data_IF_776774514273
#
_entry.id   IF_776774514273
#
_cell.length_a   1.000
_cell.length_b   1.000
_cell.length_c   1.000
_cell.angle_alpha   90.00
_cell.angle_beta   90.00
_cell.angle_gamma   90.00
#
_symmetry.space_group_name_H-M   'P 1'
#
loop_
_entity.id
_entity.type
_entity.pdbx_description
1 polymer ?
#
# COMPACT_ATOMS: atom_id res chain seq x y z
N UNK A 1 -25.17 16.83 16.06
CA UNK A 1 -25.12 16.56 14.83
C UNK A 1 -23.40 16.67 14.19
N UNK A 2 -22.38 17.02 14.79
CA UNK A 2 -20.85 16.42 14.63
C UNK A 2 -20.52 15.13 14.72
N UNK A 3 -21.03 14.54 15.80
CA UNK A 3 -20.96 13.43 15.93
C UNK A 3 -21.77 12.22 14.89
N UNK A 4 -22.82 12.68 14.66
CA UNK A 4 -23.91 12.03 13.90
C UNK A 4 -23.36 12.20 12.51
N UNK A 5 -22.98 13.39 11.56
CA UNK A 5 -21.77 13.43 10.86
C UNK A 5 -20.83 12.33 10.64
N UNK A 6 -20.11 12.52 11.84
CA UNK A 6 -18.77 11.34 12.07
C UNK A 6 -19.16 10.23 12.08
N UNK A 7 -19.92 9.50 12.48
CA UNK A 7 -20.84 8.21 12.55
C UNK A 7 -20.80 7.79 10.65
N UNK A 8 -21.34 8.61 9.92
CA UNK A 8 -22.18 8.33 8.60
C UNK A 8 -20.38 8.59 8.14
N UNK A 9 -19.74 9.36 8.74
CA UNK A 9 -18.47 9.21 7.68
C UNK A 9 -17.65 7.76 7.94
N UNK A 10 -17.67 7.39 8.91
CA UNK A 10 -16.54 6.04 8.93
C UNK A 10 -17.58 4.95 8.40
N UNK A 11 -18.51 4.86 7.27
CA UNK A 11 -18.78 4.40 6.56
C UNK A 11 -17.70 4.26 5.79
N UNK A 12 -17.42 5.36 5.19
CA UNK A 12 -16.62 5.71 3.76
C UNK A 12 -15.50 4.64 3.85
N UNK A 13 -15.08 4.58 5.40
CA UNK A 13 -13.63 3.88 5.50
C UNK A 13 -13.55 1.97 4.87
N UNK A 14 -15.47 1.61 5.41
CA UNK A 14 -15.73 0.10 5.42
C UNK A 14 -15.80 0.29 3.56
N UNK A 15 -16.85 0.88 3.18
CA UNK A 15 -16.90 1.03 1.50
C UNK A 15 -15.43 0.97 0.85
N UNK A 16 -14.39 1.61 1.23
CA UNK A 16 -13.28 1.70 0.83
C UNK A 16 -12.11 0.60 1.47
N UNK A 17 -12.42 -0.30 1.69
CA UNK A 17 -11.70 -1.09 2.15
C UNK A 17 -10.21 -1.13 3.59
N UNK A 18 -10.88 0.39 4.22
CA UNK A 18 -9.66 0.94 4.48
C UNK A 18 -9.73 0.48 6.67
N UNK A 19 -9.90 -0.93 6.77
CA UNK A 19 -10.16 -1.52 7.82
C UNK A 19 -8.97 -0.72 9.00
N UNK A 20 -8.21 -0.90 8.47
CA UNK A 20 -6.45 -0.83 9.45
C UNK A 20 -6.41 0.56 9.59
N UNK A 21 -7.05 1.28 8.62
CA UNK A 21 -7.02 3.10 9.08
C UNK A 21 -8.04 3.37 9.84
N UNK A 22 -9.44 2.51 9.88
CA UNK A 22 -10.36 3.09 10.81
C UNK A 22 -10.24 2.54 12.32
N UNK A 23 -9.57 0.84 12.43
CA UNK A 23 -8.60 0.89 13.87
C UNK A 23 -7.89 1.49 14.44
N UNK A 24 -6.60 1.99 13.36
CA UNK A 24 -6.28 3.32 14.00
C UNK A 24 -6.83 4.86 14.58
N UNK A 25 -7.86 4.83 13.68
CA UNK A 25 -8.42 6.41 14.46
C UNK A 25 -9.26 6.32 15.52
N UNK A 26 -9.63 4.96 15.78
CA UNK A 26 -10.48 4.26 16.33
C UNK A 26 -9.70 4.36 18.02
N UNK A 27 -8.47 3.43 17.76
CA UNK A 27 -7.11 3.78 18.64
C UNK A 27 -6.75 5.28 19.42
N UNK A 28 -6.54 5.88 18.10
CA UNK A 28 -6.08 7.51 18.06
C UNK A 28 -7.20 8.76 19.34
N UNK A 29 -8.36 8.17 18.67
CA UNK A 29 -9.61 8.85 19.63
C UNK A 29 -9.41 8.16 20.97
N UNK A 30 -9.66 7.52 20.97
CA UNK A 30 -10.11 6.46 22.72
C UNK A 30 -8.34 7.12 23.31
N UNK A 31 -7.10 7.09 22.80
CA UNK A 31 -5.89 7.61 23.20
C UNK A 31 -6.23 8.94 23.57
N UNK A 32 -7.06 10.16 23.07
CA UNK A 32 -7.18 11.59 23.36
C UNK A 32 -8.43 11.75 24.37
N UNK A 33 -9.22 10.80 23.69
CA UNK A 33 -10.47 10.85 25.49
C UNK A 33 -9.54 10.09 26.91
N UNK A 34 -9.14 9.28 26.79
CA UNK A 34 -8.28 8.42 28.00
C UNK A 34 -7.45 10.00 28.40
N UNK A 35 -6.62 10.80 27.50
CA UNK A 35 -5.72 11.67 28.15
C UNK A 35 -6.77 13.00 28.57
N UNK A 36 -7.87 13.59 27.91
CA UNK A 36 -9.13 14.36 28.69
C UNK A 36 -9.30 14.10 29.67
N UNK A 37 -9.55 12.84 30.21
CA UNK A 37 -9.92 12.19 31.58
C UNK A 37 -8.95 11.93 32.37
N UNK A 38 -7.43 12.34 32.01
CA UNK A 38 -6.73 12.57 32.77
C UNK A 38 -6.00 10.78 33.55
N UNK A 39 -6.41 9.92 32.47
CA UNK A 39 -5.97 8.54 32.38
C UNK A 39 -4.61 8.11 31.44
N UNK A 40 -3.76 8.93 31.80
CA UNK A 40 -2.25 9.30 31.11
C UNK A 40 -2.19 7.78 30.45
N UNK A 41 -1.79 6.58 31.38
CA UNK A 41 -1.29 5.72 31.07
C UNK A 41 -2.02 4.64 29.87
N UNK A 42 -2.96 5.06 30.11
CA UNK A 42 -4.10 4.20 29.41
C UNK A 42 -4.22 5.27 27.41
N UNK A 43 -3.64 6.34 27.75
CA UNK A 43 -3.61 7.18 26.54
C UNK A 43 -2.23 7.29 25.99
N UNK A 44 -1.19 6.73 26.67
CA UNK A 44 0.14 6.72 25.94
C UNK A 44 0.40 4.90 25.19
N UNK A 45 -0.28 4.10 26.32
CA UNK A 45 -0.92 2.82 25.64
C UNK A 45 -1.35 3.05 24.16
N UNK A 46 -2.92 3.30 24.35
CA UNK A 46 -3.49 3.45 22.82
C UNK A 46 -3.14 4.05 21.95
N UNK A 47 -1.90 5.76 22.19
CA UNK A 47 -0.97 6.15 20.93
C UNK A 47 -0.36 5.35 20.73
N UNK A 48 0.57 4.22 21.38
CA UNK A 48 1.05 3.25 20.39
C UNK A 48 0.84 2.27 19.64
N UNK A 49 -0.58 2.06 20.12
CA UNK A 49 -1.27 1.28 19.88
C UNK A 49 -1.79 1.71 18.62
N UNK A 50 -1.96 2.93 18.07
CA UNK A 50 -2.55 3.46 17.08
C UNK A 50 -1.96 3.32 15.96
N UNK A 51 -0.10 3.73 15.65
CA UNK A 51 0.29 3.43 14.50
C UNK A 51 0.63 1.61 13.96
N UNK A 52 0.26 1.08 15.45
CA UNK A 52 0.38 -0.35 15.03
C UNK A 52 -1.32 -0.83 14.14
N UNK A 53 -2.04 -0.42 14.53
CA UNK A 53 -3.66 -0.02 13.03
C UNK A 53 -3.45 0.38 12.41
N UNK A 54 -2.69 1.64 12.17
CA UNK A 54 -2.15 2.13 10.68
C UNK A 54 -0.93 3.70 10.89
N UNK A 55 0.04 3.24 10.42
CA UNK A 55 0.75 4.65 11.01
C UNK A 55 0.22 5.88 10.32
N UNK A 56 -0.52 5.91 9.36
CA UNK A 56 -0.90 7.58 8.94
C UNK A 56 -2.02 7.64 10.21
N UNK A 57 -2.58 6.61 10.79
CA UNK A 57 -3.43 7.02 12.04
C UNK A 57 -3.15 7.82 13.14
N UNK A 58 -1.88 7.13 13.20
CA UNK A 58 -0.38 7.44 14.23
C UNK A 58 0.44 8.97 14.07
N UNK A 59 0.54 9.36 12.89
CA UNK A 59 1.06 10.53 12.36
C UNK A 59 0.00 11.54 12.68
N UNK A 60 -1.58 11.08 12.21
CA UNK A 60 -2.52 12.34 12.59
C UNK A 60 -2.37 11.94 13.95
N UNK A 61 -2.78 11.24 14.93
CA UNK A 61 -2.80 11.35 16.17
C UNK A 61 -1.22 12.07 16.78
N UNK A 62 -0.30 12.14 16.35
CA UNK A 62 0.84 12.75 16.66
C UNK A 62 0.63 14.59 15.68
N UNK A 63 0.11 14.76 14.83
CA UNK A 63 -0.20 16.23 14.23
C UNK A 63 -1.46 16.43 15.93
N UNK A 64 -2.13 16.45 15.88
CA UNK A 64 -3.21 16.64 16.76
C UNK A 64 -2.53 16.68 18.17
N UNK A 65 -1.88 15.80 18.38
CA UNK A 65 -0.68 15.94 19.88
C UNK A 65 -0.01 17.30 19.74
N UNK A 66 0.51 17.50 18.84
CA UNK A 66 1.37 18.49 18.16
C UNK A 66 0.45 19.83 18.47
N UNK A 67 -0.77 19.44 17.81
CA UNK A 67 -1.58 21.20 17.95
C UNK A 67 -1.86 21.31 19.23
N UNK A 68 -2.57 19.92 20.00
CA UNK A 68 -2.88 20.29 21.60
C UNK A 68 -1.49 21.24 22.23
N UNK A 69 -0.64 20.14 21.97
CA UNK A 69 0.94 21.12 22.63
C UNK A 69 0.89 22.13 22.72
N UNK A 70 1.38 22.93 21.19
CA UNK A 70 1.33 24.35 20.64
C UNK A 70 0.19 24.87 21.34
N UNK A 71 -1.15 24.22 21.48
CA UNK A 71 -2.33 24.69 22.44
C UNK A 71 -1.80 25.37 23.45
N UNK A 72 -1.78 24.15 24.56
CA UNK A 72 -1.79 24.79 26.19
C UNK A 72 -0.17 24.16 26.76
N UNK A 73 0.43 23.61 26.07
CA UNK A 73 1.87 23.02 26.60
C UNK A 73 1.80 22.32 27.56
N UNK A 74 0.03 21.32 27.52
CA UNK A 74 -0.22 19.96 28.26
C UNK A 74 1.26 18.76 28.40
N UNK A 75 1.62 18.32 29.66
CA UNK A 75 2.64 17.00 28.79
C UNK A 75 1.74 15.86 28.67
N UNK A 76 0.67 15.90 28.52
CA UNK A 76 -0.01 14.62 27.81
C UNK A 76 0.20 14.68 26.46
N UNK A 77 -0.13 16.06 26.05
CA UNK A 77 0.14 16.03 24.78
C UNK A 77 1.47 15.77 24.19
N UNK A 78 2.45 15.86 24.96
CA UNK A 78 3.53 15.56 24.42
C UNK A 78 3.87 14.62 24.32
N UNK A 79 3.49 13.81 25.40
CA UNK A 79 3.66 11.96 25.39
C UNK A 79 2.84 10.84 24.79
N UNK A 80 1.46 11.98 24.14
CA UNK A 80 0.99 10.85 23.13
C UNK A 80 1.61 11.16 21.56
N UNK A 81 1.63 12.37 21.45
CA UNK A 81 2.37 12.63 20.29
C UNK A 81 3.93 11.76 20.22
N UNK A 82 4.51 11.96 21.12
CA UNK A 82 6.21 11.20 20.88
C UNK A 82 5.51 9.70 21.12
N UNK A 83 4.73 9.22 22.01
CA UNK A 83 4.55 7.91 21.63
C UNK A 83 3.99 7.29 20.45
N UNK A 84 3.38 8.04 19.79
CA UNK A 84 2.53 7.76 18.67
C UNK A 84 3.97 8.38 17.11
N UNK A 85 5.00 8.81 17.16
CA UNK A 85 5.43 9.56 16.26
C UNK A 85 6.59 8.51 16.43
N UNK A 86 7.06 8.00 17.34
CA UNK A 86 8.35 7.07 17.77
C UNK A 86 7.82 6.03 17.49
N UNK A 87 6.37 5.70 17.66
CA UNK A 87 6.28 3.96 17.26
C UNK A 87 5.73 4.18 15.55
N UNK A 88 5.45 4.89 15.04
CA UNK A 88 5.39 5.08 13.77
C UNK A 88 6.68 5.27 12.64
N UNK A 89 7.82 6.27 13.35
CA UNK A 89 8.81 6.06 13.22
C UNK A 89 9.89 4.93 13.40
N UNK A 90 9.58 4.68 14.03
CA UNK A 90 9.83 3.04 14.16
C UNK A 90 9.81 1.29 13.41
N UNK A 91 8.43 1.63 13.11
CA UNK A 91 7.72 0.84 12.06
C UNK A 91 8.21 1.10 10.60
N UNK A 92 8.29 2.52 10.20
CA UNK A 92 9.06 2.63 9.08
C UNK A 92 10.73 2.41 8.78
N UNK A 93 11.58 2.48 10.17
CA UNK A 93 12.50 2.26 10.07
C UNK A 93 12.74 0.66 10.23
N UNK A 94 11.81 0.34 11.09
CA UNK A 94 11.51 -1.61 10.84
C UNK A 94 11.16 -2.06 9.27
N UNK A 95 10.70 -1.56 8.46
CA UNK A 95 9.91 -2.05 7.72
C UNK A 95 9.98 -0.53 6.23
N UNK A 96 11.52 -0.63 6.10
CA UNK A 96 11.87 0.24 5.27
C UNK A 96 11.09 0.20 3.23
N UNK A 97 10.34 -0.31 3.31
CA UNK A 97 9.74 -0.72 1.63
C UNK A 97 9.47 0.16 0.93
N UNK A 98 9.55 1.81 1.65
CA UNK A 98 9.25 2.76 0.74
C UNK A 98 8.36 2.72 -0.34
N UNK A 99 8.21 3.53 -1.41
CA UNK A 99 7.58 3.65 -2.48
C UNK A 99 7.32 5.14 -2.66
N UNK A 100 6.19 5.56 -3.58
CA UNK A 100 5.55 6.77 -3.27
C UNK A 100 4.18 6.75 -3.73
N UNK A 101 3.56 7.72 -2.98
CA UNK A 101 2.07 7.57 -3.04
C UNK A 101 1.62 8.74 -4.13
N UNK A 102 1.01 9.10 -5.37
CA UNK A 102 1.32 10.48 -5.74
C UNK A 102 0.09 11.12 -4.84
N UNK A 103 0.18 12.24 -5.20
CA UNK A 103 -0.34 13.42 -4.31
C UNK A 103 -1.32 14.38 -5.74
N UNK A 104 -2.34 14.22 -6.10
CA UNK A 104 -2.82 15.28 -7.57
C UNK A 104 -3.55 16.31 -7.06
N UNK A 105 -3.37 17.08 -7.32
CA UNK A 105 -3.17 18.88 -7.04
C UNK A 105 -4.70 18.82 -7.49
N UNK A 106 -6.09 17.95 -7.78
CA UNK A 106 -7.01 18.14 -7.70
C UNK A 106 -7.71 17.74 -6.24
N UNK A 107 -6.96 16.72 -5.67
CA UNK A 107 -7.07 16.47 -4.46
C UNK A 107 -6.24 16.65 -3.05
N UNK A 108 -5.06 17.92 -3.34
CA UNK A 108 -4.20 18.80 -2.72
C UNK A 108 -5.05 20.14 -2.43
N UNK A 109 -5.21 21.06 -3.09
CA UNK A 109 -5.76 22.18 -3.32
C UNK A 109 -7.40 21.98 -2.09
N UNK A 110 -8.35 21.12 -1.86
CA UNK A 110 -9.64 21.44 -1.37
C UNK A 110 -8.92 21.16 0.09
N UNK A 111 -7.80 20.67 0.70
CA UNK A 111 -7.03 20.96 2.22
C UNK A 111 -6.71 22.17 2.13
N UNK A 112 -6.35 23.00 1.56
CA UNK A 112 -6.01 24.12 1.81
C UNK A 112 -6.59 25.05 1.96
N UNK A 113 -7.72 25.12 0.81
CA UNK A 113 -8.95 25.94 1.22
C UNK A 113 -9.56 25.45 2.38
N UNK A 114 -9.88 24.79 2.73
CA UNK A 114 -10.45 23.80 4.21
C UNK A 114 -9.92 24.61 5.41
N UNK A 115 -8.32 24.22 5.24
CA UNK A 115 -7.64 24.93 6.14
C UNK A 115 -7.81 26.25 6.25
N UNK A 116 -7.95 27.22 5.17
CA UNK A 116 -8.29 28.91 5.01
C UNK A 116 -9.74 29.14 5.61
N UNK A 117 -10.96 28.25 5.61
CA UNK A 117 -12.13 28.13 6.05
C UNK A 117 -12.07 27.89 7.42
N UNK A 118 -11.54 27.09 7.76
CA UNK A 118 -11.09 26.93 9.38
C UNK A 118 -10.76 28.40 9.81
N UNK A 119 -9.44 29.19 9.11
CA UNK A 119 -8.43 30.01 10.18
C UNK A 119 -9.79 31.27 9.95
N UNK A 120 -10.37 31.21 9.07
CA UNK A 120 -11.65 32.29 8.42
C UNK A 120 -12.81 32.27 9.47
N UNK A 121 -13.05 30.99 9.63
CA UNK A 121 -14.77 30.91 9.93
C UNK A 121 -14.54 30.49 11.60
N UNK A 122 -13.41 29.77 12.80
CA UNK A 122 -13.66 28.93 13.34
C UNK A 122 -13.06 30.07 14.50
N UNK A 123 -13.79 30.37 15.38
CA UNK A 123 -13.86 31.73 16.30
C UNK A 123 -11.94 31.76 16.88
N UNK A 124 -11.15 32.88 17.30
CA UNK A 124 -10.17 32.42 18.11
C UNK A 124 -9.50 32.05 19.23
N UNK A 125 -11.25 31.83 20.14
CA UNK A 125 -10.63 30.96 21.34
C UNK A 125 -10.40 29.84 20.58
N UNK A 126 -10.83 29.26 19.68
CA UNK A 126 -10.62 27.70 19.61
C UNK A 126 -9.00 27.07 19.21
N UNK A 127 -8.33 27.33 20.04
CA UNK A 127 -6.77 27.77 19.42
C UNK A 127 -6.29 26.09 18.82
N UNK A 128 -6.93 25.21 19.57
CA UNK A 128 -6.42 23.71 18.90
C UNK A 128 -7.16 23.69 17.52
N UNK A 129 -7.98 23.74 17.56
CA UNK A 129 -8.55 23.54 15.69
C UNK A 129 -7.70 24.54 15.05
N UNK A 130 -7.60 26.03 15.09
CA UNK A 130 -7.03 26.79 14.19
C UNK A 130 -5.26 26.32 13.76
N UNK A 131 -4.91 25.91 14.98
CA UNK A 131 -3.34 25.67 15.18
C UNK A 131 -2.80 23.90 14.57
N UNK A 132 -4.19 23.72 14.72
CA UNK A 132 -4.13 22.02 13.52
C UNK A 132 -4.24 21.81 12.42
N UNK A 133 -5.06 22.81 12.15
CA UNK A 133 -5.26 23.46 10.51
C UNK A 133 -4.15 23.94 10.11
N UNK A 134 -3.60 24.88 10.69
CA UNK A 134 -1.86 25.63 10.24
C UNK A 134 -0.96 24.12 9.97
N UNK A 135 -0.71 23.56 10.92
CA UNK A 135 0.32 22.08 11.23
C UNK A 135 -0.97 21.32 9.65
N UNK A 136 -2.10 20.60 9.75
CA UNK A 136 -2.44 20.10 8.97
C UNK A 136 -2.09 20.41 7.34
N UNK A 137 -2.25 21.86 7.48
CA UNK A 137 -1.79 22.49 5.46
C UNK A 137 -0.42 22.41 5.81
N UNK A 138 0.24 22.75 6.51
CA UNK A 138 2.10 22.28 6.44
C UNK A 138 2.35 21.21 5.80
N UNK A 139 2.11 20.26 6.74
CA UNK A 139 1.92 18.64 6.63
C UNK A 139 1.35 18.05 5.45
N UNK A 140 0.66 18.86 4.75
CA UNK A 140 -0.09 18.64 3.14
C UNK A 140 0.76 19.23 2.66
N UNK A 141 1.26 20.03 2.38
CA UNK A 141 1.91 20.96 1.58
C UNK A 141 3.45 19.71 1.44
N UNK A 142 4.15 19.62 2.49
CA UNK A 142 5.53 18.64 2.50
C UNK A 142 5.04 17.53 1.89
N UNK A 143 3.97 17.10 2.02
CA UNK A 143 3.43 15.78 1.56
C UNK A 143 3.10 15.16 -0.11
N UNK A 144 2.75 17.21 -0.36
CA UNK A 144 2.91 17.38 -1.73
C UNK A 144 3.98 17.40 -2.54
N UNK A 145 4.89 18.48 -1.91
CA UNK A 145 6.25 18.52 -2.36
C UNK A 145 7.16 16.90 -2.29
N UNK A 146 6.97 16.33 -1.35
CA UNK A 146 8.11 14.98 -1.11
C UNK A 146 7.25 14.11 -1.59
N UNK A 147 8.72 13.91 -2.56
CA UNK A 147 7.81 12.01 -2.76
C UNK A 147 8.11 10.95 -1.75
N UNK A 148 7.01 10.61 -1.26
CA UNK A 148 6.93 9.74 0.45
C UNK A 148 5.60 8.83 -0.04
N UNK A 149 5.74 8.10 0.84
CA UNK A 149 5.13 6.50 0.71
C UNK A 149 3.38 7.86 1.99
N UNK A 150 3.53 8.69 2.35
CA UNK A 150 2.57 9.53 2.81
C UNK A 150 1.33 10.16 1.82
N UNK A 151 1.60 10.72 0.85
CA UNK A 151 1.57 11.25 -0.76
C UNK A 151 -0.19 11.86 -0.27
N UNK A 152 -0.91 11.63 -1.03
CA UNK A 152 -2.41 11.51 -0.83
C UNK A 152 -3.31 10.92 0.62
N UNK A 153 -2.30 10.24 0.91
CA UNK A 153 -2.67 9.63 2.41
C UNK A 153 -3.00 10.88 3.64
N UNK A 154 -1.97 11.86 3.38
CA UNK A 154 -2.13 13.22 4.54
C UNK A 154 -3.75 13.77 4.22
N UNK A 155 -4.28 14.04 2.70
CA UNK A 155 -5.70 14.19 2.61
C UNK A 155 -6.82 13.32 3.43
N UNK A 156 -6.55 12.75 3.93
CA UNK A 156 -7.65 11.31 4.49
C UNK A 156 -8.26 12.47 6.46
N UNK A 157 -7.37 13.24 6.71
CA UNK A 157 -7.39 13.82 7.79
C UNK A 157 -9.07 14.73 7.46
N UNK A 158 -8.88 15.80 6.71
CA UNK A 158 -9.76 16.26 6.04
C UNK A 158 -11.02 16.02 6.20
N UNK A 159 -10.95 14.54 5.17
CA UNK A 159 -12.20 14.43 4.37
C UNK A 159 -12.53 13.49 5.16
N UNK A 160 -12.09 12.81 6.78
CA UNK A 160 -12.69 12.41 7.77
C UNK A 160 -13.19 13.26 8.96
N UNK A 161 -12.06 13.73 9.04
CA UNK A 161 -12.78 14.96 10.62
C UNK A 161 -13.25 16.59 9.96
N UNK A 162 -13.05 16.80 9.06
CA UNK A 162 -13.31 18.22 8.55
C UNK A 162 -14.60 18.61 8.59
N UNK A 163 -15.75 17.83 7.97
CA UNK A 163 -17.52 18.01 7.67
C UNK A 163 -17.56 17.97 9.53
N UNK A 164 -17.32 16.83 10.04
CA UNK A 164 -17.69 16.40 11.75
C UNK A 164 -16.93 17.60 12.63
N UNK A 165 -15.94 18.19 12.49
CA UNK A 165 -15.12 19.46 13.80
C UNK A 165 -16.01 20.57 13.20
N UNK A 166 -15.90 21.18 11.92
CA UNK A 166 -16.58 22.45 11.74
C UNK A 166 -17.91 22.54 12.16
N UNK A 167 -18.66 21.10 12.09
CA UNK A 167 -20.21 21.07 12.83
C UNK A 167 -20.24 21.21 14.49
N UNK A 168 -19.20 20.44 14.95
CA UNK A 168 -19.07 20.66 16.29
C UNK A 168 -19.33 22.26 16.30
N UNK A 169 -18.03 23.35 15.89
CA UNK A 169 -18.15 24.54 16.37
C UNK A 169 -19.13 25.47 15.74
N UNK A 170 -19.53 25.26 14.34
CA UNK A 170 -20.38 26.17 13.75
C UNK A 170 -21.31 26.32 13.82
N UNK A 171 -22.48 25.28 14.07
CA UNK A 171 -23.71 24.52 14.17
C UNK A 171 -24.76 25.60 15.18
N UNK A 172 -24.03 26.36 16.51
CA UNK A 172 -24.47 26.80 17.43
C UNK A 172 -24.51 28.38 17.69
N UNK A 173 -23.46 28.40 16.32
CA UNK A 173 -22.07 30.08 16.30
C UNK A 173 -22.99 30.77 15.21
N UNK A 174 -22.77 29.61 14.02
CA UNK A 174 -22.27 30.35 12.45
C UNK A 174 -23.61 29.13 11.58
N UNK A 175 -24.13 28.79 11.84
CA UNK A 175 -25.48 28.04 10.80
C UNK A 175 -25.13 28.09 9.64
N UNK A 176 -25.21 29.34 9.21
CA UNK A 176 -25.29 29.71 7.65
C UNK A 176 -24.11 29.46 7.22
N UNK A 177 -22.63 29.75 7.54
CA UNK A 177 -21.33 29.25 7.14
C UNK A 177 -21.37 27.74 7.14
N UNK A 178 -22.09 26.99 8.23
CA UNK A 178 -21.68 25.47 7.83
C UNK A 178 -22.84 24.89 7.19
N UNK A 179 -23.70 25.62 6.85
CA UNK A 179 -24.61 24.86 5.43
C UNK A 179 -24.44 25.38 4.09
N UNK A 180 -23.42 26.88 4.08
CA UNK A 180 -22.53 26.66 3.01
C UNK A 180 -21.71 25.43 2.72
N UNK A 181 -20.67 25.29 3.50
CA UNK A 181 -19.81 24.34 3.60
C UNK A 181 -20.18 22.81 3.54
N UNK A 182 -21.40 22.48 4.03
CA UNK A 182 -21.87 21.23 4.39
C UNK A 182 -21.44 20.66 2.69
N UNK A 183 -22.06 21.22 1.91
CA UNK A 183 -21.85 20.84 0.60
C UNK A 183 -20.94 20.18 0.35
N UNK A 184 -19.84 21.41 -0.02
CA UNK A 184 -18.53 20.89 -0.81
C UNK A 184 -17.70 20.11 0.77
N UNK A 185 -18.25 19.92 2.02
CA UNK A 185 -17.14 18.86 2.88
C UNK A 185 -18.16 17.74 2.67
N UNK A 186 -19.37 17.35 2.18
CA UNK A 186 -20.11 16.07 2.14
C UNK A 186 -19.15 15.51 0.83
N UNK A 187 -18.97 16.42 -0.45
CA UNK A 187 -18.92 15.86 -1.45
C UNK A 187 -17.33 15.62 -1.47
N UNK A 188 -16.31 16.15 -0.59
CA UNK A 188 -15.26 15.81 -0.80
C UNK A 188 -14.56 14.79 0.18
N UNK A 189 -15.78 14.08 1.64
CA UNK A 189 -15.88 13.27 2.43
C UNK A 189 -16.29 11.89 1.07
N UNK A 190 -17.25 12.16 0.91
CA UNK A 190 -17.92 11.14 -0.03
C UNK A 190 -17.62 10.54 -1.55
N UNK A 191 -17.12 11.24 -2.20
CA UNK A 191 -16.83 11.00 -3.44
C UNK A 191 -16.18 9.85 -3.54
N UNK A 192 -14.72 9.81 -3.23
CA UNK A 192 -13.85 8.84 -3.32
C UNK A 192 -15.16 7.47 -3.00
N UNK A 193 -15.57 6.95 -2.29
CA UNK A 193 -16.60 5.62 -2.13
C UNK A 193 -17.24 5.82 -2.69
N UNK A 194 -18.16 6.54 -3.44
CA UNK A 194 -19.52 6.72 -3.60
C UNK A 194 -18.70 6.50 -5.82
N UNK A 195 -17.64 6.87 -6.05
CA UNK A 195 -16.59 6.81 -7.05
C UNK A 195 -16.46 5.26 -7.11
N UNK A 196 -15.73 4.74 -6.11
CA UNK A 196 -15.59 3.31 -5.70
C UNK A 196 -16.77 2.46 -5.73
N UNK A 197 -17.76 2.49 -5.30
CA UNK A 197 -19.13 1.62 -5.72
C UNK A 197 -19.81 1.97 -6.91
N UNK A 198 -19.93 3.19 -7.57
CA UNK A 198 -20.45 3.38 -8.79
C UNK A 198 -19.18 2.44 -10.02
N UNK A 199 -17.58 2.31 -10.05
CA UNK A 199 -16.64 1.91 -10.70
C UNK A 199 -16.79 -0.18 -10.22
N UNK A 200 -17.36 -0.36 -8.89
CA UNK A 200 -17.69 -1.70 -8.93
C UNK A 200 -19.00 -2.16 -9.62
N UNK A 201 -20.23 -1.57 -9.48
CA UNK A 201 -21.15 -1.62 -9.88
C UNK A 201 -21.44 -2.25 -11.36
N UNK A 202 -21.81 -2.98 -11.84
CA UNK A 202 -21.78 -3.82 -13.18
C UNK A 202 -20.15 -4.11 -13.86
N UNK A 203 -19.39 -4.04 -12.68
CA UNK A 203 -17.96 -4.09 -13.56
C UNK A 203 -18.02 -6.19 -13.11
N UNK A 204 -18.19 -6.73 -14.28
CA UNK A 204 -18.07 -8.25 -14.04
C UNK A 204 -16.37 -8.51 -13.46
N UNK A 205 -15.31 -7.97 -13.36
CA UNK A 205 -14.73 -8.35 -13.00
C UNK A 205 -14.24 -8.08 -10.98
N UNK A 206 -15.87 -7.66 -10.52
CA UNK A 206 -16.01 -8.15 -9.19
C UNK A 206 -16.38 -9.55 -8.82
N UNK A 207 -16.38 -10.43 -9.50
CA UNK A 207 -17.33 -11.97 -9.40
C UNK A 207 -16.02 -12.34 -9.56
N UNK A 208 -16.10 -13.79 -8.93
CA UNK A 208 -14.88 -14.86 -8.64
C UNK A 208 -15.25 -15.55 -10.04
N UNK A 209 -16.67 -15.53 -10.51
CA UNK A 209 -16.74 -15.85 -11.92
C UNK A 209 -16.21 -15.41 -13.28
N UNK A 210 -16.12 -14.50 -12.82
CA UNK A 210 -15.30 -13.76 -14.32
C UNK A 210 -13.67 -14.49 -14.02
N UNK A 211 -12.92 -14.70 -13.26
CA UNK A 211 -11.40 -15.76 -13.09
C UNK A 211 -11.56 -16.87 -13.00
N UNK A 212 -12.70 -17.94 -13.33
CA UNK A 212 -12.89 -19.12 -12.86
C UNK A 212 -12.33 -19.77 -13.73
N UNK A 213 -12.47 -19.14 -15.74
CA UNK A 213 -11.97 -20.02 -16.50
C UNK A 213 -10.66 -19.86 -16.46
N UNK A 214 -9.94 -18.60 -16.33
CA UNK A 214 -8.53 -18.45 -16.50
C UNK A 214 -7.63 -18.98 -15.08
N UNK A 215 -8.41 -19.43 -14.42
CA UNK A 215 -7.88 -20.21 -12.77
C UNK A 215 -8.04 -21.63 -13.14
N UNK A 216 -8.59 -22.04 -14.20
CA UNK A 216 -9.37 -23.22 -14.21
C UNK A 216 -7.80 -23.59 -16.19
N UNK A 217 -7.17 -22.62 -16.95
CA UNK A 217 -6.44 -22.58 -17.64
C UNK A 217 -5.37 -23.02 -16.94
N UNK A 218 -4.73 -22.08 -15.49
CA UNK A 218 -3.78 -21.80 -15.30
C UNK A 218 -3.49 -23.24 -14.68
N UNK A 219 -4.15 -23.59 -13.62
CA UNK A 219 -4.31 -24.81 -12.77
C UNK A 219 -4.05 -25.78 -14.16
N UNK A 220 -4.37 -26.02 -15.13
CA UNK A 220 -3.71 -26.75 -16.00
C UNK A 220 -1.91 -26.75 -16.66
N UNK A 221 -2.23 -25.58 -17.14
CA UNK A 221 -0.68 -24.72 -17.55
C UNK A 221 0.56 -25.35 -15.96
N UNK A 222 0.28 -25.03 -15.33
CA UNK A 222 1.46 -25.15 -14.20
C UNK A 222 2.65 -24.41 -14.04
N UNK A 223 2.07 -22.82 -14.28
CA UNK A 223 2.53 -22.20 -14.82
C UNK A 223 4.26 -22.16 -13.87
N UNK A 224 5.53 -22.18 -13.95
CA UNK A 224 6.89 -22.60 -13.11
C UNK A 224 7.36 -21.06 -13.04
N UNK A 225 6.98 -20.03 -13.79
CA UNK A 225 6.74 -18.08 -13.67
C UNK A 225 5.73 -17.53 -13.05
N UNK A 226 5.57 -16.36 -13.37
CA UNK A 226 4.85 -15.68 -12.82
C UNK A 226 3.51 -15.18 -13.86
N UNK A 227 2.43 -15.07 -13.11
CA UNK A 227 1.52 -14.78 -14.46
C UNK A 227 1.27 -12.99 -14.59
N UNK A 228 1.31 -12.22 -15.51
CA UNK A 228 1.26 -10.82 -15.69
C UNK A 228 -0.22 -10.39 -16.19
N UNK A 229 -1.05 -9.54 -15.24
CA UNK A 229 -2.27 -9.38 -15.32
C UNK A 229 -2.57 -8.09 -15.40
N UNK A 230 -2.61 -7.30 -16.73
CA UNK A 230 -2.79 -5.80 -16.83
C UNK A 230 -3.87 -5.73 -15.51
N UNK A 231 -3.68 -4.77 -14.84
CA UNK A 231 -4.38 -4.57 -13.88
C UNK A 231 -5.85 -4.33 -13.80
N UNK A 232 -7.07 -5.05 -13.37
CA UNK A 232 -8.69 -4.60 -13.66
C UNK A 232 -8.63 -3.42 -13.08
N UNK A 233 -9.44 -2.26 -13.12
CA UNK A 233 -9.72 -1.26 -12.47
C UNK A 233 -9.81 -1.08 -11.02
N UNK A 234 -10.35 -1.78 -10.57
CA UNK A 234 -10.54 -1.94 -8.77
C UNK A 234 -9.99 -3.48 -8.36
N UNK A 235 -8.82 -3.77 -8.65
CA UNK A 235 -7.64 -4.77 -8.64
C UNK A 235 -7.97 -6.13 -7.98
N UNK A 236 -9.37 -6.60 -8.63
CA UNK A 236 -10.04 -8.19 -8.00
C UNK A 236 -8.99 -9.20 -8.47
N UNK A 237 -8.20 -9.36 -9.43
CA UNK A 237 -7.22 -10.10 -9.61
C UNK A 237 -6.31 -10.51 -8.57
N UNK A 238 -6.51 -9.74 -8.04
CA UNK A 238 -5.15 -10.18 -6.44
C UNK A 238 -6.16 -10.84 -5.10
N UNK A 239 -7.39 -10.79 -5.44
CA UNK A 239 -8.12 -11.75 -4.46
C UNK A 239 -8.26 -13.22 -5.49
N UNK A 240 -8.82 -12.59 -6.40
CA UNK A 240 -9.42 -14.03 -7.22
C UNK A 240 -8.51 -15.24 -7.89
N UNK A 241 -7.14 -14.52 -8.05
CA UNK A 241 -5.55 -15.14 -8.76
C UNK A 241 -4.56 -15.65 -8.22
N UNK A 242 -4.35 -13.67 -7.50
CA UNK A 242 -2.84 -14.08 -6.76
C UNK A 242 -2.84 -15.12 -5.31
N UNK A 243 -4.23 -15.54 -4.86
CA UNK A 243 -3.80 -16.55 -3.62
C UNK A 243 -3.22 -17.93 -4.25
N UNK A 244 -3.69 -18.38 -5.56
CA UNK A 244 -3.04 -19.38 -6.31
C UNK A 244 -2.36 -19.47 -7.20
N UNK A 245 -1.86 -18.22 -8.06
CA UNK A 245 -0.35 -18.23 -8.73
C UNK A 245 0.07 -16.58 -8.48
N UNK A 246 1.58 -17.26 -8.71
CA UNK A 246 2.51 -15.97 -8.71
C UNK A 246 1.93 -14.80 -9.21
N UNK A 247 1.10 -13.31 -9.01
CA UNK A 247 1.06 -12.55 -9.76
C UNK A 247 2.99 -11.78 -10.00
N UNK A 248 3.13 -11.16 -11.24
CA UNK A 248 3.98 -10.44 -11.51
C UNK A 248 4.01 -8.78 -10.73
N UNK A 249 2.99 -8.19 -10.86
CA UNK A 249 2.53 -6.76 -10.18
C UNK A 249 1.52 -7.15 -8.56
N UNK A 250 1.68 -6.47 -7.96
CA UNK A 250 0.88 -6.40 -7.07
C UNK A 250 0.11 -4.81 -6.91
N UNK A 251 -1.03 -4.44 -6.11
CA UNK A 251 -2.16 -2.96 -6.36
C UNK A 251 -1.37 -2.21 -5.61
N UNK A 252 -0.74 -2.13 -4.49
CA UNK A 252 0.09 -1.50 -3.61
C UNK A 252 0.50 -0.34 -4.18
N UNK A 253 -0.11 1.14 -4.51
CA UNK A 253 0.63 1.92 -5.46
C UNK A 253 2.13 2.39 -5.43
N UNK A 254 2.63 2.27 -4.19
CA UNK A 254 3.72 2.99 -3.47
C UNK A 254 4.69 2.18 -4.45
N UNK A 255 4.56 0.83 -4.07
CA UNK A 255 5.29 -0.48 -4.67
C UNK A 255 5.12 -0.90 -5.58
N UNK A 256 3.99 -0.59 -6.38
CA UNK A 256 3.95 -0.70 -7.64
C UNK A 256 5.15 0.29 -8.89
N UNK A 257 4.31 1.80 -8.29
CA UNK A 257 5.06 2.87 -8.63
C UNK A 257 7.01 2.26 -8.45
N UNK A 258 7.40 1.90 -7.43
CA UNK A 258 8.85 2.23 -7.16
C UNK A 258 9.74 0.88 -8.42
N UNK A 259 8.65 -0.23 -8.27
CA UNK A 259 9.28 -1.42 -9.01
C UNK A 259 9.01 -1.53 -10.48
N UNK A 260 8.10 -0.97 -11.03
CA UNK A 260 7.24 -0.97 -11.98
C UNK A 260 6.91 0.37 -13.16
N UNK A 261 8.04 1.39 -12.53
CA UNK A 261 7.49 2.27 -13.09
C UNK A 261 7.11 2.37 -14.21
N UNK A 262 8.01 1.61 -15.10
CA UNK A 262 7.60 1.45 -16.46
C UNK A 262 5.99 1.96 -17.16
N UNK A 263 4.78 1.49 -16.63
CA UNK A 263 3.77 1.21 -16.57
C UNK A 263 2.87 2.68 -16.25
N UNK A 264 4.02 3.42 -15.86
CA UNK A 264 3.21 5.02 -15.67
C UNK A 264 4.45 6.22 -16.63
N UNK A 265 4.85 5.57 -16.93
CA UNK A 265 5.78 6.47 -18.32
C UNK A 265 4.39 6.81 -19.41
N UNK A 266 4.27 8.13 -20.00
CA UNK A 266 2.95 8.08 -20.83
C UNK A 266 3.37 7.07 -22.13
N UNK A 267 4.25 6.35 -22.29
CA UNK A 267 4.45 5.65 -23.01
C UNK A 267 5.14 4.40 -23.17
N UNK A 268 5.00 3.13 -23.28
CA UNK A 268 5.46 1.65 -23.31
C UNK A 268 6.01 1.25 -24.44
N UNK A 269 7.22 1.08 -23.91
CA UNK A 269 8.05 0.65 -25.53
C UNK A 269 8.08 -0.90 -25.95
N UNK A 270 7.82 -1.92 -26.38
CA UNK A 270 8.09 -2.82 -26.62
C UNK A 270 9.24 -3.82 -26.18
N UNK A 271 10.29 -3.79 -26.28
CA UNK A 271 11.93 -3.55 -25.83
C UNK A 271 11.86 -3.75 -24.37
N UNK A 272 10.94 -2.51 -24.06
CA UNK A 272 11.26 -2.53 -22.30
C UNK A 272 10.30 -3.43 -21.65
N UNK A 273 9.38 -3.39 -22.23
CA UNK A 273 8.27 -4.41 -21.75
C UNK A 273 8.89 -6.19 -21.82
N UNK A 274 9.48 -6.32 -22.96
CA UNK A 274 10.19 -7.26 -22.90
C UNK A 274 11.10 -7.70 -22.04
N UNK A 275 11.85 -6.60 -21.90
CA UNK A 275 13.28 -6.61 -21.01
C UNK A 275 11.95 -7.30 -19.49
N UNK A 276 11.38 -6.32 -19.01
CA UNK A 276 10.80 -6.40 -18.09
C UNK A 276 9.91 -8.02 -17.23
N UNK A 277 9.44 -8.25 -18.49
CA UNK A 277 8.80 -9.73 -18.69
C UNK A 277 9.92 -10.66 -18.18
N UNK A 278 10.72 -10.63 -18.72
CA UNK A 278 11.92 -11.56 -18.61
C UNK A 278 12.50 -11.03 -17.41
N UNK A 279 12.91 -10.45 -16.85
CA UNK A 279 13.48 -9.67 -15.29
C UNK A 279 12.62 -10.63 -14.59
N UNK A 280 11.44 -10.03 -14.67
CA UNK A 280 10.27 -10.54 -13.25
C UNK A 280 9.91 -12.18 -13.22
N UNK A 281 10.40 -12.36 -14.20
CA UNK A 281 10.08 -14.07 -14.51
C UNK A 281 8.69 -14.21 -14.79
N UNK A 282 8.42 -13.36 -15.47
CA UNK A 282 6.99 -13.89 -16.17
C UNK A 282 6.73 -14.75 -17.23
N UNK A 283 6.12 -15.87 -16.89
CA UNK A 283 5.73 -17.02 -18.01
C UNK A 283 4.34 -16.92 -19.05
N UNK A 284 3.72 -16.38 -18.38
CA UNK A 284 2.05 -15.81 -18.63
C UNK A 284 1.70 -14.54 -18.74
N UNK A 285 1.23 -13.71 -19.56
CA UNK A 285 0.28 -12.51 -19.53
C UNK A 285 -1.10 -12.70 -20.16
N UNK A 286 -1.97 -12.69 -18.68
CA UNK A 286 -3.59 -12.62 -18.67
C UNK A 286 -4.18 -11.28 -19.17
N UNK A 287 -4.43 -11.31 -20.29
CA UNK A 287 -5.36 -9.93 -20.60
C UNK A 287 -7.15 -10.17 -20.65
N UNK A 288 -7.62 -9.23 -19.79
CA UNK A 288 -9.07 -9.31 -19.56
C UNK A 288 -9.71 -8.24 -20.57
N UNK A 289 -11.17 -7.87 -20.82
CA UNK A 289 -11.73 -7.49 -21.66
C UNK A 289 -12.34 -6.79 -20.53
N UNK A 290 -12.11 -6.64 -19.24
CA UNK A 290 -12.78 -5.84 -18.11
C UNK A 290 -12.02 -4.13 -18.34
N UNK A 291 -12.95 -3.43 -17.68
CA UNK A 291 -11.80 -2.10 -17.59
C UNK A 291 -10.57 -2.16 -16.74
N UNK A 292 -9.64 -1.34 -17.12
CA UNK A 292 -8.29 -1.45 -16.40
C UNK A 292 -8.22 -0.05 -15.56
N UNK A 293 -7.17 -0.55 -14.78
CA UNK A 293 -6.58 0.70 -13.93
C UNK A 293 -5.97 1.56 -14.91
N UNK A 294 -5.24 3.08 -15.17
CA UNK A 294 -4.51 3.44 -15.82
C UNK A 294 -3.12 3.53 -16.03
N UNK A 295 -2.48 2.58 -15.30
CA UNK A 295 -1.31 1.98 -15.28
C UNK A 295 -1.39 0.97 -16.40
N UNK A 296 -2.50 0.38 -16.44
CA UNK A 296 -2.39 -0.67 -17.47
C UNK A 296 -3.42 -0.79 -19.04
N UNK A 297 -3.19 0.57 -19.32
CA UNK A 297 -4.34 1.27 -20.71
C UNK A 297 -2.88 1.00 -21.71
N UNK A 298 -1.57 1.89 -21.59
CA UNK A 298 -0.84 1.26 -22.42
C UNK A 298 0.12 -0.04 -22.62
N UNK A 299 -0.20 -1.17 -21.58
CA UNK A 299 0.73 -1.82 -21.36
C UNK A 299 -0.74 -2.79 -22.07
N UNK A 300 -1.75 -2.57 -21.88
CA UNK A 300 -3.04 -3.67 -23.19
C UNK A 300 -3.15 -2.96 -24.28
N UNK A 301 -3.20 -2.21 -24.79
CA UNK A 301 -2.79 -1.67 -26.09
C UNK A 301 -1.61 -2.30 -26.66
N UNK A 302 -0.22 -2.01 -26.24
CA UNK A 302 0.79 -2.78 -26.59
C UNK A 302 1.09 -4.58 -26.82
N UNK A 303 0.52 -5.38 -25.31
CA UNK A 303 -0.45 -6.42 -26.12
C UNK A 303 -1.07 -6.83 -27.11
N UNK A 304 -1.96 -5.91 -27.06
CA UNK A 304 -3.02 -5.92 -28.59
C UNK A 304 -2.86 -5.74 -29.73
N UNK A 305 -1.37 -5.02 -29.98
CA UNK A 305 -0.62 -4.84 -30.94
C UNK A 305 -0.04 -5.91 -31.74
N UNK A 306 0.34 -6.77 -30.97
CA UNK A 306 0.52 -8.25 -31.04
C UNK A 306 2.40 -8.51 -31.16
N UNK A 307 2.88 -8.30 -30.39
CA UNK A 307 4.51 -8.31 -29.76
C UNK A 307 4.88 -9.46 -30.16
N UNK A 308 6.02 -9.44 -31.20
CA UNK A 308 6.21 -10.89 -31.53
C UNK A 308 6.66 -12.69 -30.68
N UNK A 309 7.13 -11.66 -29.05
CA UNK A 309 7.24 -12.13 -28.42
C UNK A 309 6.49 -12.79 -27.22
N UNK A 310 5.10 -12.46 -27.49
CA UNK A 310 3.84 -13.11 -26.72
C UNK A 310 2.81 -13.68 -27.68
N UNK A 311 2.86 -15.14 -27.75
CA UNK A 311 2.16 -15.97 -28.18
C UNK A 311 0.86 -16.51 -27.78
N UNK A 312 -0.30 -16.00 -28.03
CA UNK A 312 -1.80 -16.14 -27.82
C UNK A 312 -1.56 -17.73 -27.69
N UNK A 313 -1.83 -18.52 -26.48
CA UNK A 313 -1.93 -20.06 -26.48
C UNK A 313 -3.17 -20.48 -25.70
N UNK A 314 -4.30 -19.39 -25.53
CA UNK A 314 -5.53 -19.83 -24.99
C UNK A 314 -6.74 -18.05 -25.07
N UNK A 315 -7.59 -18.49 -25.19
CA UNK A 315 -8.83 -17.52 -25.07
C UNK A 315 -9.82 -17.94 -25.18
N UNK A 316 -10.89 -17.29 -24.04
CA UNK A 316 -11.77 -17.45 -23.53
C UNK A 316 -12.72 -16.29 -23.64
N UNK A 317 -14.03 -16.43 -23.11
CA UNK A 317 -14.99 -15.55 -23.38
C UNK A 317 -14.38 -13.70 -22.98
N UNK A 318 -13.66 -13.62 -21.71
CA UNK A 318 -13.44 -12.81 -21.03
C UNK A 318 -11.81 -12.19 -20.94
N UNK A 319 -11.07 -13.78 -21.47
CA UNK A 319 -9.64 -13.36 -21.35
C UNK A 319 -8.85 -14.22 -22.49
N UNK A 320 -8.14 -13.14 -22.83
CA UNK A 320 -6.90 -13.77 -23.79
C UNK A 320 -5.24 -14.10 -23.24
N UNK A 321 -4.79 -15.27 -22.95
CA UNK A 321 -3.97 -15.59 -22.36
C UNK A 321 -2.56 -15.76 -23.11
N UNK A 322 -1.31 -15.52 -23.01
CA UNK A 322 -0.19 -15.51 -24.22
C UNK A 322 0.98 -15.98 -23.11
N UNK A 323 1.77 -16.70 -23.95
CA UNK A 323 2.60 -17.60 -23.50
C UNK A 323 3.92 -15.89 -23.81
N UNK A 324 4.53 -16.02 -22.84
CA UNK A 324 5.78 -15.58 -22.83
C UNK A 324 7.18 -16.04 -23.84
N UNK A 325 7.58 -15.60 -25.05
CA UNK A 325 8.94 -16.73 -25.81
C UNK A 325 9.91 -16.23 -25.42
N UNK A 326 10.63 -17.33 -24.47
CA UNK A 326 12.33 -17.24 -24.37
C UNK A 326 11.96 -16.37 -22.60
N UNK A 327 10.67 -17.01 -22.08
CA UNK A 327 10.47 -16.73 -20.47
C UNK A 327 12.19 -16.86 -19.59
N UNK A 328 12.31 -16.56 -19.03
CA UNK A 328 13.68 -16.69 -17.61
C UNK A 328 13.05 -17.66 -16.65
N UNK A 329 13.40 -18.60 -16.40
CA UNK A 329 12.66 -19.07 -14.75
C UNK A 329 13.34 -18.03 -13.63
N UNK A 330 12.28 -18.49 -12.68
CA UNK A 330 12.51 -17.65 -11.03
C UNK A 330 13.50 -17.71 -10.66
N UNK A 331 14.02 -19.10 -11.03
CA UNK A 331 15.90 -19.68 -10.54
C UNK A 331 16.59 -19.76 -11.71
N UNK A 332 17.71 -19.42 -11.43
CA UNK A 332 18.75 -19.34 -12.22
C UNK A 332 19.74 -19.76 -11.85
N UNK A 333 20.48 -21.21 -12.19
CA UNK A 333 21.10 -22.15 -11.72
C UNK A 333 20.93 -23.70 -11.53
N UNK A 334 21.62 -24.32 -11.07
CA UNK A 334 21.09 -25.82 -10.63
C UNK A 334 20.20 -26.49 -9.88
N UNK A 335 18.62 -25.38 -10.03
CA UNK A 335 17.84 -25.57 -9.13
C UNK A 335 16.66 -25.51 -9.71
N UNK A 336 15.26 -25.39 -8.90
CA UNK A 336 14.18 -25.33 -9.74
C UNK A 336 13.29 -24.55 -8.41
N UNK A 337 12.47 -24.19 -8.38
CA UNK A 337 11.77 -23.20 -7.47
C UNK A 337 10.71 -24.54 -7.06
N UNK A 338 10.21 -24.76 -6.57
CA UNK A 338 9.51 -25.80 -5.89
C UNK A 338 8.22 -25.14 -5.18
N UNK A 339 8.08 -24.25 -4.44
CA UNK A 339 7.08 -23.51 -4.12
C UNK A 339 7.12 -21.81 -3.87
N UNK A 340 6.32 -21.40 -3.70
CA UNK A 340 6.34 -19.73 -3.98
C UNK A 340 5.15 -19.09 -3.05
N UNK A 341 5.49 -18.84 -1.53
CA UNK A 341 4.49 -18.52 -1.16
C UNK A 341 4.60 -16.55 -0.43
N UNK A 342 3.52 -16.03 0.22
CA UNK A 342 3.65 -14.45 0.50
C UNK A 342 4.71 -14.10 1.11
N UNK A 343 4.95 -15.15 2.27
CA UNK A 343 6.57 -15.31 2.83
C UNK A 343 7.48 -15.64 2.72
N UNK A 344 7.63 -16.78 1.73
CA UNK A 344 8.49 -17.22 1.92
C UNK A 344 8.60 -18.42 0.63
N UNK A 345 9.76 -19.03 0.00
CA UNK A 345 9.68 -19.79 -1.07
C UNK A 345 10.76 -20.77 -0.83
N UNK A 346 10.21 -22.10 -1.50
CA UNK A 346 11.06 -23.43 -1.60
C UNK A 346 11.97 -23.72 -3.04
N UNK A 347 13.25 -23.67 -2.72
CA UNK A 347 14.33 -24.85 -4.05
C UNK A 347 14.12 -25.70 -3.99
N UNK A 348 14.12 -26.89 -4.71
CA UNK A 348 14.75 -27.81 -4.97
C UNK A 348 16.45 -27.55 -6.05
N UNK A 349 17.24 -27.62 -4.69
CA UNK A 349 18.55 -27.76 -5.07
C UNK A 349 19.39 -28.95 -5.79
N UNK A 350 19.61 -29.01 -7.05
CA UNK A 350 20.34 -30.44 -7.62
C UNK A 350 21.84 -30.34 -7.29
N UNK A 351 22.28 -28.90 -7.11
CA UNK A 351 23.76 -29.57 -6.42
C UNK A 351 24.60 -27.92 -5.32
N UNK A 352 25.12 -28.12 -4.96
CA UNK A 352 25.95 -26.85 -4.49
C UNK A 352 26.33 -25.37 -5.69
N UNK A 353 25.34 -24.26 -5.56
CA UNK A 353 25.53 -23.58 -6.12
C UNK A 353 24.88 -22.11 -5.59
N UNK A 354 25.78 -20.83 -6.20
CA UNK A 354 25.31 -19.67 -6.06
C UNK A 354 23.73 -19.37 -6.67
N UNK A 355 22.45 -19.30 -6.41
CA UNK A 355 21.86 -19.27 -7.12
C UNK A 355 20.77 -17.76 -7.23
N UNK A 356 20.61 -17.26 -8.05
CA UNK A 356 19.64 -16.21 -8.43
C UNK A 356 18.55 -16.48 -8.65
N UNK A 357 17.98 -15.88 -7.59
CA UNK A 357 16.32 -16.26 -7.35
C UNK A 357 15.53 -14.66 -7.26
N UNK A 358 14.67 -14.90 -8.32
CA UNK A 358 13.82 -13.52 -9.03
C UNK A 358 12.91 -13.19 -7.73
N UNK A 359 13.16 -13.13 -6.60
CA UNK A 359 12.34 -12.60 -5.14
C UNK A 359 12.70 -12.03 -4.93
N UNK A 360 12.35 -10.32 -4.39
CA UNK A 360 13.29 -9.16 -4.46
C UNK A 360 13.48 -9.59 -2.41
N UNK A 361 14.74 -9.01 -2.29
CA UNK A 361 15.32 -9.13 -1.02
C UNK A 361 15.15 -8.36 -0.36
N UNK A 362 14.52 -8.81 1.31
CA UNK A 362 14.39 -8.68 2.38
C UNK A 362 15.81 -8.82 3.18
N UNK A 363 15.95 -7.98 4.16
CA UNK A 363 16.66 -7.91 5.37
C UNK A 363 15.94 -9.23 6.28
N UNK A 364 15.24 -9.82 5.79
CA UNK A 364 13.90 -10.46 7.02
C UNK A 364 13.94 -12.32 6.15
N UNK A 365 14.97 -11.80 5.08
CA UNK A 365 15.09 -13.97 4.67
C UNK A 365 15.78 -14.39 5.36
N UNK A 366 15.44 -15.52 5.83
CA UNK A 366 15.96 -16.67 6.23
C UNK A 366 16.25 -18.20 5.98
N UNK A 367 17.13 -18.63 5.93
CA UNK A 367 17.06 -20.30 5.40
C UNK A 367 16.21 -20.62 6.96
N UNK A 368 15.28 -21.21 6.42
CA UNK A 368 14.67 -22.06 7.65
C UNK A 368 14.63 -23.95 7.69
N UNK A 369 15.06 -24.33 6.44
CA UNK A 369 15.29 -25.46 5.99
C UNK A 369 16.56 -25.78 4.80
N UNK A 370 17.43 -26.80 5.11
CA UNK A 370 18.16 -26.96 4.17
C UNK A 370 19.89 -25.88 4.83
N UNK A 371 20.41 -25.96 3.80
CA UNK A 371 22.16 -25.82 4.08
C UNK A 371 22.67 -24.18 3.68
N UNK A 372 22.45 -23.19 3.72
CA UNK A 372 23.22 -22.20 3.19
C UNK A 372 23.32 -20.89 3.26
N UNK A 373 23.15 -20.22 2.71
CA UNK A 373 22.39 -18.19 3.64
C UNK A 373 21.96 -17.33 1.95
N UNK A 374 21.32 -16.10 2.45
CA UNK A 374 20.82 -15.69 1.60
C UNK A 374 21.42 -14.05 1.71
N UNK A 375 21.80 -13.30 0.67
CA UNK A 375 22.18 -11.94 0.26
C UNK A 375 21.74 -11.63 -0.79
N UNK A 376 21.58 -10.06 -1.18
CA UNK A 376 21.42 -9.39 -1.74
C UNK A 376 22.31 -9.67 -3.28
N UNK A 377 21.08 -10.09 -4.03
CA UNK A 377 21.43 -10.02 -5.42
C UNK A 377 21.49 -9.17 -6.36
N UNK A 378 22.01 -9.03 -7.84
CA UNK A 378 21.31 -8.03 -8.49
C UNK A 378 20.34 -7.20 -9.18
N UNK A 379 20.21 -6.24 -8.77
CA UNK A 379 18.74 -5.75 -9.54
C UNK A 379 17.90 -5.50 -8.10
N UNK A 380 18.30 -5.90 -7.17
CA UNK A 380 17.96 -5.70 -5.64
C UNK A 380 16.89 -7.41 -5.95
N UNK A 381 16.85 -8.54 -6.77
CA UNK A 381 16.58 -9.61 -6.20
C UNK A 381 17.09 -10.61 -4.93
N UNK A 382 16.67 -11.54 -4.81
CA UNK A 382 17.69 -12.12 -3.73
C UNK A 382 18.38 -13.57 -4.54
N UNK A 383 19.76 -13.36 -3.89
CA UNK A 383 20.79 -14.57 -4.25
C UNK A 383 21.09 -15.82 -2.98
N UNK A 384 20.68 -16.57 -3.51
CA UNK A 384 20.89 -17.78 -2.33
C UNK A 384 21.97 -18.77 -3.02
N UNK A 385 22.98 -18.92 -1.30
CA UNK A 385 24.06 -19.71 -1.72
C UNK A 385 23.92 -21.02 -0.98
N UNK A 386 23.45 -22.15 -1.70
CA UNK A 386 23.42 -23.31 -1.46
C UNK A 386 24.00 -24.31 -1.23
N UNK A 387 24.38 -24.83 -0.24
CA UNK A 387 25.97 -25.43 0.12
C UNK A 387 25.55 -27.33 0.10
N UNK A 388 24.64 -27.68 0.05
CA UNK A 388 24.07 -29.04 -0.02
C UNK A 388 22.95 -29.01 -1.18
N UNK A 389 22.78 -30.45 -1.85
CA UNK A 389 21.75 -30.55 -2.71
C UNK A 389 20.53 -31.16 -1.60
N UNK A 390 18.90 -30.76 -2.08
CA UNK A 390 17.87 -31.00 -1.42
C UNK A 390 16.92 -29.74 -1.47
N UNK A 391 15.92 -30.35 -0.92
CA UNK A 391 15.20 -28.82 -0.49
C UNK A 391 15.58 -27.64 0.67
N UNK A 392 15.97 -26.53 -0.08
CA UNK A 392 15.68 -25.41 0.73
C UNK A 392 15.15 -24.34 0.22
N UNK A 393 14.49 -23.90 1.97
CA UNK A 393 13.42 -23.20 2.49
C UNK A 393 13.87 -21.87 2.59
N UNK A 394 13.66 -21.19 2.12
CA UNK A 394 13.66 -19.18 2.76
C UNK A 394 12.70 -18.85 2.79
N UNK A 395 12.49 -18.12 4.23
CA UNK A 395 10.84 -18.05 4.93
C UNK A 395 11.82 -15.96 5.43
N UNK A 396 10.48 -15.17 5.66
CA UNK A 396 11.06 -14.15 6.31
C UNK A 396 10.01 -13.76 7.88
N UNK A 397 11.13 -13.49 8.43
CA UNK A 397 11.30 -13.98 9.79
C UNK A 397 11.81 -12.04 10.61
N UNK A 398 10.80 -11.94 11.22
CA UNK A 398 11.49 -10.53 12.26
C UNK A 398 12.03 -11.41 13.39
N UNK A 399 13.24 -11.57 13.62
CA UNK A 399 13.92 -12.07 14.57
C UNK A 399 14.73 -11.11 15.64
N UNK A 400 14.38 -10.41 16.93
CA UNK A 400 15.33 -9.73 17.35
C UNK A 400 16.96 -9.41 17.32
N UNK A 401 17.20 -10.82 16.72
CA UNK A 401 18.90 -10.92 15.91
C UNK A 401 18.89 -10.01 14.92
N UNK A 402 18.34 -9.60 14.18
CA UNK A 402 18.21 -9.05 12.73
C UNK A 402 18.63 -7.77 13.21
N UNK A 403 17.63 -6.70 14.47
CA UNK A 403 18.34 -5.66 14.59
C UNK A 403 19.59 -5.11 15.05
N UNK A 404 20.05 -6.03 15.67
CA UNK A 404 21.74 -6.35 15.57
C UNK A 404 22.52 -6.70 14.73
N UNK A 405 22.24 -7.07 13.72
CA UNK A 405 22.79 -7.62 12.42
C UNK A 405 23.32 -9.47 12.40
N UNK A 406 22.65 -9.64 12.71
CA UNK A 406 23.04 -11.26 13.19
C UNK A 406 22.25 -12.63 12.44
N UNK A 407 23.37 -13.14 12.01
CA UNK A 407 23.37 -14.82 12.32
C UNK A 407 22.82 -15.66 11.20
N UNK A 408 22.37 -15.28 10.13
CA UNK A 408 21.70 -15.77 8.91
C UNK A 408 21.99 -16.02 7.56
N UNK A 409 22.62 -14.76 7.80
CA UNK A 409 23.57 -13.45 6.01
C UNK A 409 24.59 -14.71 5.84
N UNK A 410 25.01 -14.43 4.14
CA UNK A 410 26.05 -15.09 3.75
C UNK A 410 27.37 -14.53 4.64
N UNK A 411 28.32 -14.68 5.43
CA UNK A 411 29.49 -13.85 6.25
C UNK A 411 30.25 -13.05 5.09
N UNK A 412 30.50 -11.92 5.10
CA UNK A 412 30.76 -11.09 4.73
C UNK A 412 32.29 -11.59 3.96
N UNK A 413 31.85 -11.46 2.63
CA UNK A 413 33.37 -11.94 1.96
C UNK A 413 33.40 -13.46 1.62
N UNK A 414 32.11 -13.77 1.76
CA UNK A 414 32.01 -15.24 1.01
C UNK A 414 31.67 -15.82 -0.86
N UNK A 415 32.50 -14.45 -1.51
CA UNK A 415 32.12 -14.52 -2.82
C UNK A 415 33.56 -15.50 -3.54
#
# INVERSE_FOLDING_TARGET
MGAIWFGAATATNLFTGRLTFALGVALGLAALLAAERGRTRLAVALAVLCPLGSPVAGLFLALAAAAWFWADRRRAALLLGAAAAVTAGGLALLFPEGGMEPFAVSSFWPVLAFAAAVLALVPRQERWLRRGAILYAGACVLAFALSTPMGSNAARLGTLFGGPLLACVLWRRRAWALALLALPLLYWQWLPPVRDVAAASGDPSVQASYYAPLNAFLARARPAGRVEIPLTRIHWETVYVAPRFALARGWERQLDIKYNGLFYAPRLRPATYRAWLRSNGVEYVALSDARLDYSSLTEAALIRSGPPYLRRVWRGAHWSVFRVLGAAPLVAGPARLAALDPNAFTLDVGRPATLDVRVRFTRYWSVEQGTGCVERGPGGFTRVVARRPGPLRVVAELNPGDLLGGTKRCPAGAA
#
